data_IF_383443132447
#
_entry.id   IF_383443132447
#
_cell.length_a   1.000
_cell.length_b   1.000
_cell.length_c   1.000
_cell.angle_alpha   90.00
_cell.angle_beta   90.00
_cell.angle_gamma   90.00
#
_symmetry.space_group_name_H-M   'P 1'
#
loop_
_entity.id
_entity.type
_entity.pdbx_description
1 polymer ?
#
# COMPACT_ATOMS: atom_id res chain seq x y z
N UNK A 1 -6.34 2.75 -18.54
CA UNK A 1 -7.53 1.52 -18.63
C UNK A 1 -7.21 1.46 -19.90
N UNK A 2 -6.43 0.75 -21.06
CA UNK A 2 -6.70 0.27 -21.89
C UNK A 2 -7.38 -1.15 -21.95
N UNK A 3 -8.46 -1.19 -22.57
CA UNK A 3 -9.37 -2.35 -22.77
C UNK A 3 -9.06 -2.93 -24.33
N UNK A 4 -7.80 -3.90 -24.39
CA UNK A 4 -7.71 -3.85 -25.92
C UNK A 4 -8.55 -5.11 -26.13
N UNK A 5 -9.81 -4.95 -26.66
CA UNK A 5 -10.81 -6.17 -26.84
C UNK A 5 -10.29 -7.14 -28.56
N UNK A 6 -9.70 -8.14 -28.28
CA UNK A 6 -9.40 -8.64 -29.56
C UNK A 6 -10.60 -9.50 -30.23
N UNK A 7 -11.66 -9.32 -30.58
CA UNK A 7 -12.30 -9.88 -30.99
C UNK A 7 -11.90 -10.77 -31.94
N UNK A 8 -11.86 -12.41 -31.61
CA UNK A 8 -11.15 -13.24 -32.31
C UNK A 8 -12.29 -14.10 -33.28
N UNK A 9 -13.65 -13.83 -32.90
CA UNK A 9 -14.51 -14.55 -33.62
C UNK A 9 -15.74 -14.49 -32.95
N UNK A 10 -17.05 -14.59 -33.81
CA UNK A 10 -19.06 -14.45 -33.81
C UNK A 10 -19.34 -14.89 -32.49
N UNK A 11 -18.45 -15.94 -31.58
CA UNK A 11 -18.67 -16.19 -30.56
C UNK A 11 -17.85 -16.71 -29.32
N UNK A 12 -16.86 -15.81 -29.30
CA UNK A 12 -15.58 -15.62 -28.26
C UNK A 12 -14.74 -14.25 -28.11
N UNK A 13 -15.07 -13.86 -27.44
CA UNK A 13 -14.12 -12.61 -26.94
C UNK A 13 -12.73 -13.18 -25.29
N UNK A 14 -11.97 -13.02 -25.70
CA UNK A 14 -10.43 -13.74 -24.86
C UNK A 14 -10.90 -11.86 -24.39
N UNK A 15 -11.30 -11.29 -22.82
CA UNK A 15 -11.15 -10.26 -22.30
C UNK A 15 -9.72 -10.58 -21.76
N UNK A 16 -8.54 -9.78 -22.20
CA UNK A 16 -7.27 -10.21 -21.55
C UNK A 16 -7.40 -8.70 -20.26
N UNK A 17 -7.79 -9.01 -19.35
CA UNK A 17 -7.73 -7.89 -17.79
C UNK A 17 -6.39 -7.65 -17.47
N UNK A 18 -5.63 -6.78 -18.03
CA UNK A 18 -4.22 -6.69 -17.34
C UNK A 18 -4.62 -5.95 -16.15
N UNK A 19 -4.87 -7.05 -15.02
CA UNK A 19 -5.10 -6.30 -13.62
C UNK A 19 -3.44 -6.95 -13.46
N UNK A 20 -2.37 -6.30 -13.81
CA UNK A 20 -1.18 -5.91 -12.62
C UNK A 20 -1.76 -5.92 -11.62
N UNK A 21 -0.85 -6.42 -9.99
CA UNK A 21 -0.97 -6.07 -8.85
C UNK A 21 -0.84 -4.66 -8.64
N UNK A 22 -1.92 -4.01 -8.04
CA UNK A 22 -2.56 -2.89 -7.93
C UNK A 22 -0.91 -1.63 -8.36
N UNK A 23 -0.87 -1.13 -9.12
CA UNK A 23 0.20 0.11 -8.85
C UNK A 23 0.59 0.82 -7.60
N UNK A 24 -0.92 1.39 -7.83
CA UNK A 24 -1.18 2.51 -6.40
C UNK A 24 -1.16 2.40 -5.15
N UNK A 25 -1.19 0.84 -4.88
CA UNK A 25 -0.74 -0.01 -3.31
C UNK A 25 0.44 0.48 -3.37
N UNK A 26 1.16 -0.02 -3.77
CA UNK A 26 2.84 -0.06 -3.91
C UNK A 26 3.17 1.86 -3.77
N UNK A 27 2.83 2.51 -4.47
CA UNK A 27 3.49 3.74 -4.22
C UNK A 27 2.57 4.29 -2.71
N UNK A 28 1.63 4.22 -2.40
CA UNK A 28 0.64 4.97 -1.28
C UNK A 28 1.86 4.16 -0.17
N UNK A 29 2.51 2.72 0.06
CA UNK A 29 3.02 1.99 0.78
C UNK A 29 4.49 3.22 0.77
N UNK A 30 5.09 3.20 -0.41
CA UNK A 30 6.18 3.87 -0.85
C UNK A 30 5.96 5.21 0.03
N UNK A 31 4.60 6.00 -0.12
CA UNK A 31 4.18 7.48 0.09
C UNK A 31 4.70 7.50 1.93
N UNK A 32 3.78 6.38 2.91
CA UNK A 32 3.69 6.52 3.88
C UNK A 32 5.27 6.10 4.34
N UNK A 33 5.82 5.43 3.86
CA UNK A 33 7.37 5.22 4.29
C UNK A 33 8.34 6.77 4.72
N UNK A 34 8.40 7.07 3.66
CA UNK A 34 9.40 8.60 3.29
C UNK A 34 8.05 9.30 4.54
N UNK A 35 7.16 9.64 4.66
CA UNK A 35 6.61 10.49 5.75
C UNK A 35 7.21 9.69 6.92
N UNK A 36 7.33 8.74 7.84
CA UNK A 36 7.88 8.04 8.86
C UNK A 36 9.29 8.10 8.93
N UNK A 37 10.40 8.22 7.75
CA UNK A 37 11.54 8.53 7.78
C UNK A 37 11.99 10.42 7.87
N UNK A 38 10.83 11.15 7.37
CA UNK A 38 10.86 12.66 7.65
C UNK A 38 10.66 12.83 9.07
N UNK A 39 9.55 12.03 9.60
CA UNK A 39 9.51 12.46 11.32
C UNK A 39 10.46 11.59 11.80
N UNK A 40 11.26 10.51 11.65
CA UNK A 40 12.10 10.13 12.31
C UNK A 40 13.23 11.23 12.43
N UNK A 41 13.67 11.78 11.48
CA UNK A 41 14.66 12.75 10.85
C UNK A 41 14.73 14.50 12.40
N UNK A 42 13.29 14.69 12.30
CA UNK A 42 12.72 15.91 12.55
C UNK A 42 12.68 15.55 14.61
N UNK A 43 11.98 14.28 14.80
CA UNK A 43 12.66 13.89 16.09
C UNK A 43 13.48 13.30 17.08
N UNK A 44 14.70 13.02 15.45
CA UNK A 44 15.82 12.93 16.10
C UNK A 44 16.69 14.57 16.64
N UNK A 45 16.30 15.05 15.59
CA UNK A 45 17.36 16.54 15.85
C UNK A 45 16.53 17.41 17.21
N UNK A 46 15.11 17.15 17.41
CA UNK A 46 14.56 17.37 18.19
C UNK A 46 15.05 16.75 19.66
N UNK A 47 15.54 15.73 19.66
CA UNK A 47 15.99 15.10 20.96
C UNK A 47 17.46 15.50 20.86
N UNK A 48 18.15 15.19 20.17
CA UNK A 48 19.80 15.99 19.88
C UNK A 48 19.57 17.02 20.67
N UNK A 49 18.40 18.37 20.29
CA UNK A 49 18.79 19.27 21.15
C UNK A 49 18.16 19.32 22.34
N UNK A 50 17.24 18.74 22.93
CA UNK A 50 16.80 18.69 24.50
C UNK A 50 18.14 17.87 24.93
N UNK A 51 18.57 16.63 24.60
CA UNK A 51 19.61 16.27 25.37
C UNK A 51 21.20 17.27 25.38
N UNK A 52 20.78 17.87 24.92
CA UNK A 52 22.07 19.29 24.64
C UNK A 52 22.26 20.51 25.48
N UNK A 53 20.34 20.73 25.83
CA UNK A 53 20.04 21.62 26.59
C UNK A 53 19.65 20.87 28.02
N UNK A 54 20.19 19.97 28.38
CA UNK A 54 19.85 19.51 29.63
C UNK A 54 18.37 18.88 30.42
N UNK A 55 17.60 19.37 29.03
CA UNK A 55 15.99 18.97 29.65
C UNK A 55 15.25 17.73 29.68
N UNK A 56 14.20 17.82 30.14
CA UNK A 56 13.77 15.93 30.15
C UNK A 56 13.47 15.96 28.86
N UNK A 57 14.10 14.92 28.04
CA UNK A 57 14.46 14.09 27.19
C UNK A 57 13.32 12.83 26.86
N UNK A 58 12.76 12.50 27.98
CA UNK A 58 11.99 11.13 28.58
C UNK A 58 11.07 11.11 27.40
N UNK A 59 10.52 12.06 26.94
CA UNK A 59 8.92 12.09 26.25
C UNK A 59 9.60 12.15 24.33
N UNK A 60 10.56 12.26 24.34
CA UNK A 60 11.37 12.86 22.93
C UNK A 60 12.02 11.66 22.65
N UNK A 61 12.52 10.71 23.77
CA UNK A 61 13.12 9.43 23.32
C UNK A 61 12.19 8.50 23.24
N UNK A 62 10.73 8.51 24.13
CA UNK A 62 10.09 7.45 24.00
C UNK A 62 9.16 7.52 22.24
N UNK A 63 8.85 8.81 21.68
CA UNK A 63 8.63 9.36 20.43
C UNK A 63 9.26 8.57 19.49
N UNK A 64 10.78 8.14 19.68
CA UNK A 64 12.05 8.00 18.86
C UNK A 64 11.63 6.79 18.24
N UNK A 65 11.63 5.98 20.17
CA UNK A 65 11.51 4.51 19.85
C UNK A 65 10.21 4.26 18.95
N UNK A 66 8.91 5.02 19.44
CA UNK A 66 7.63 4.69 19.31
C UNK A 66 7.13 4.64 17.16
N UNK A 67 9.04 6.05 16.69
CA UNK A 67 8.84 5.81 15.34
C UNK A 67 9.35 4.16 14.68
N UNK A 68 10.22 3.92 15.65
CA UNK A 68 10.57 2.12 15.58
C UNK A 68 9.51 1.59 14.93
N UNK A 69 8.82 1.54 16.15
CA UNK A 69 7.84 0.34 15.83
C UNK A 69 6.80 0.71 14.80
N UNK A 70 6.56 1.82 14.45
CA UNK A 70 5.60 2.40 13.45
C UNK A 70 6.40 1.61 12.00
N UNK A 71 7.33 2.12 12.02
CA UNK A 71 8.23 1.22 10.47
C UNK A 71 8.49 -0.46 10.39
N UNK A 72 8.27 -0.85 11.71
CA UNK A 72 7.97 -2.20 11.70
C UNK A 72 6.47 -2.32 11.37
N UNK A 73 5.28 -2.16 11.87
CA UNK A 73 4.31 -1.90 11.59
C UNK A 73 3.95 -1.82 9.97
N UNK A 74 4.53 -1.01 9.63
CA UNK A 74 4.67 0.06 7.97
C UNK A 74 5.15 -1.49 7.14
N UNK A 75 6.23 -2.69 7.81
CA UNK A 75 6.93 -3.57 7.41
C UNK A 75 6.24 -5.18 6.74
N UNK A 76 5.59 -5.09 8.30
CA UNK A 76 4.41 -5.94 8.12
C UNK A 76 2.69 -5.72 7.02
N UNK A 77 1.91 -4.05 7.14
CA UNK A 77 1.08 -3.90 6.74
C UNK A 77 1.77 -3.82 5.11
N UNK A 78 2.82 -3.54 4.32
CA UNK A 78 3.48 -3.50 3.08
C UNK A 78 3.50 -5.21 2.53
N UNK A 79 3.58 -6.46 3.76
CA UNK A 79 3.47 -7.63 3.30
C UNK A 79 1.85 -7.90 3.24
N UNK A 80 1.11 -7.36 4.04
CA UNK A 80 0.02 -7.83 4.01
C UNK A 80 -1.10 -7.44 2.77
N UNK A 81 -0.22 -5.83 2.23
CA UNK A 81 -1.03 -5.38 1.31
C UNK A 81 -0.54 -6.07 0.15
N UNK A 82 0.67 -6.69 -0.07
CA UNK A 82 0.66 -7.79 -1.60
C UNK A 82 -0.56 -8.58 -1.29
N UNK A 83 -0.51 -9.51 0.10
CA UNK A 83 -1.70 -10.47 -0.06
C UNK A 83 -2.96 -9.98 -0.46
N UNK A 84 -3.58 -8.76 0.24
CA UNK A 84 -4.91 -8.51 0.12
C UNK A 84 -5.61 -8.06 -1.21
N UNK A 85 -4.96 -7.71 -2.13
CA UNK A 85 -5.08 -7.42 -3.45
C UNK A 85 -5.69 -8.60 -4.13
N UNK A 86 -5.40 -9.87 -3.94
CA UNK A 86 -5.27 -11.17 -4.58
C UNK A 86 -6.69 -11.26 -4.53
N UNK A 87 -7.93 -11.68 -3.45
CA UNK A 87 -9.02 -11.78 -3.20
C UNK A 87 -10.06 -10.95 -4.26
N UNK A 88 -9.44 -9.74 -4.18
CA UNK A 88 -10.61 -8.59 -4.77
C UNK A 88 -10.86 -8.88 -6.00
N UNK A 89 -9.39 -9.14 -6.69
CA UNK A 89 -9.41 -9.36 -7.89
C UNK A 89 -10.38 -10.47 -8.38
N UNK A 90 -10.42 -11.95 -7.89
CA UNK A 90 -11.10 -12.56 -8.22
C UNK A 90 -12.46 -12.46 -7.77
N UNK A 91 -13.18 -11.52 -6.41
CA UNK A 91 -14.22 -11.01 -6.62
C UNK A 91 -14.80 -10.22 -7.97
N UNK A 92 -14.15 -9.27 -8.50
CA UNK A 92 -14.14 -8.28 -9.38
C UNK A 92 -14.08 -9.56 -10.87
N UNK A 93 -13.43 -10.35 -11.07
CA UNK A 93 -13.88 -11.60 -12.40
C UNK A 93 -14.84 -12.33 -12.02
N UNK A 94 -15.35 -12.86 -11.06
CA UNK A 94 -16.58 -13.26 -10.75
C UNK A 94 -18.00 -12.48 -11.26
N UNK A 95 -17.73 -11.36 -10.56
CA UNK A 95 -18.80 -10.01 -10.62
C UNK A 95 -18.75 -9.85 -11.95
N UNK A 96 -18.30 -9.97 -13.44
CA UNK A 96 -18.31 -9.49 -14.59
C UNK A 96 -18.49 -10.86 -15.28
N UNK A 97 -18.20 -12.06 -14.97
CA UNK A 97 -18.47 -14.07 -15.49
C UNK A 97 -20.26 -13.79 -15.02
N UNK A 98 -20.67 -13.03 -13.89
CA UNK A 98 -22.02 -13.34 -13.55
C UNK A 98 -22.74 -12.13 -14.43
N UNK A 99 -22.51 -11.36 -14.24
CA UNK A 99 -23.11 -10.47 -15.28
C UNK A 99 -23.49 -10.56 -16.50
N UNK A 100 -21.97 -10.90 -17.19
CA UNK A 100 -22.43 -12.03 -18.45
C UNK A 100 -23.46 -12.85 -18.73
N UNK A 101 -23.50 -13.98 -17.96
CA UNK A 101 -24.38 -15.01 -17.81
C UNK A 101 -25.64 -14.79 -17.56
N UNK A 102 -26.53 -13.37 -16.88
CA UNK A 102 -27.61 -12.59 -16.47
C UNK A 102 -27.82 -12.27 -17.78
N UNK A 103 -27.02 -11.79 -18.68
CA UNK A 103 -27.56 -10.67 -20.03
C UNK A 103 -27.40 -12.13 -21.30
N UNK A 104 -27.50 -13.77 -21.03
CA UNK A 104 -27.53 -14.58 -22.17
C UNK A 104 -29.00 -15.26 -21.71
#
# INVERSE_FOLDING_TARGET
>A
MHLEINEKNNKSATVHGLYGPNPTVWTMFMFFHFIVAGLFICFGIWTYTNVTLGNSYSIQLLLTFFMVLIWFVLYIAGRMVKTKGKPEMYKLQRFMKDTLRSYR
#
